data_IF_268521231622
#
_entry.id   IF_268521231622
#
_cell.length_a   1.000
_cell.length_b   1.000
_cell.length_c   1.000
_cell.angle_alpha   90.00
_cell.angle_beta   90.00
_cell.angle_gamma   90.00
#
_symmetry.space_group_name_H-M   'P 1'
#
loop_
_entity.id
_entity.type
_entity.pdbx_description
1 polymer ?
#
# COMPACT_ATOMS: atom_id res chain seq x y z
N UNK A 1 -55.47 11.49 -11.24
CA UNK A 1 -54.09 10.91 -10.38
C UNK A 1 -53.55 9.85 -10.19
N UNK A 2 -54.05 8.68 -10.04
CA UNK A 2 -53.24 7.25 -9.79
C UNK A 2 -52.39 7.45 -11.00
N UNK A 3 -52.60 7.01 -12.11
CA UNK A 3 -51.90 6.79 -13.56
C UNK A 3 -50.76 7.37 -13.60
N UNK A 4 -50.50 8.80 -13.27
CA UNK A 4 -49.53 9.71 -13.16
C UNK A 4 -48.14 9.15 -12.16
N UNK A 5 -48.71 8.83 -10.92
CA UNK A 5 -48.21 8.42 -10.09
C UNK A 5 -47.66 6.72 -10.41
N UNK A 6 -48.20 6.13 -11.02
CA UNK A 6 -47.90 4.87 -11.78
C UNK A 6 -46.96 5.14 -12.74
N UNK A 7 -47.51 6.18 -13.52
CA UNK A 7 -46.46 5.99 -14.98
C UNK A 7 -44.74 6.57 -14.09
N UNK A 8 -44.77 7.26 -13.56
CA UNK A 8 -43.97 8.25 -13.12
C UNK A 8 -42.93 6.60 -11.82
N UNK A 9 -43.35 5.86 -11.37
CA UNK A 9 -42.75 4.79 -10.50
C UNK A 9 -41.93 3.88 -12.20
N UNK A 10 -42.89 3.42 -13.12
CA UNK A 10 -42.86 2.85 -13.89
C UNK A 10 -41.62 2.99 -14.74
N UNK A 11 -41.55 4.36 -15.52
CA UNK A 11 -40.39 5.43 -15.95
C UNK A 11 -39.42 5.92 -15.37
N UNK A 12 -39.37 5.85 -13.85
CA UNK A 12 -38.04 6.10 -13.19
C UNK A 12 -36.89 5.93 -13.77
N UNK A 13 -35.79 6.62 -13.80
CA UNK A 13 -34.76 6.40 -13.81
C UNK A 13 -34.13 5.04 -13.43
N UNK A 14 -34.52 4.52 -12.54
CA UNK A 14 -33.53 3.07 -11.24
C UNK A 14 -33.94 2.21 -12.51
N UNK A 15 -35.04 2.49 -13.07
CA UNK A 15 -36.15 1.25 -13.83
C UNK A 15 -35.34 1.42 -15.16
N UNK A 16 -34.59 1.88 -15.70
CA UNK A 16 -34.21 1.94 -17.36
C UNK A 16 -33.24 1.00 -17.56
N UNK A 17 -33.19 0.19 -18.61
CA UNK A 17 -32.45 -1.22 -19.16
C UNK A 17 -30.93 -0.80 -18.55
N UNK A 18 -30.64 0.25 -18.72
CA UNK A 18 -28.86 0.23 -18.46
C UNK A 18 -28.51 1.20 -17.31
N UNK A 19 -29.62 0.89 -16.22
CA UNK A 19 -29.20 1.52 -14.62
C UNK A 19 -28.21 0.63 -13.96
N UNK A 20 -27.09 1.66 -13.77
CA UNK A 20 -25.85 0.61 -13.27
C UNK A 20 -26.74 1.26 -11.56
N UNK A 21 -26.70 -0.02 -10.99
CA UNK A 21 -26.78 0.00 -9.30
C UNK A 21 -25.89 0.91 -9.03
N UNK A 22 -26.29 0.99 -7.72
CA UNK A 22 -24.95 2.45 -6.74
C UNK A 22 -24.01 1.60 -6.42
N UNK A 23 -22.80 2.36 -6.09
CA UNK A 23 -21.55 1.48 -6.16
C UNK A 23 -21.95 1.20 -4.45
N UNK A 24 -20.86 0.10 -4.08
CA UNK A 24 -21.21 -0.23 -2.39
C UNK A 24 -20.31 0.58 -2.40
N UNK A 25 -20.50 1.34 -1.18
CA UNK A 25 -19.66 2.14 -0.30
C UNK A 25 -18.61 1.16 0.77
N UNK A 26 -18.03 1.74 1.49
CA UNK A 26 -17.23 1.42 2.37
C UNK A 26 -17.83 1.01 3.56
N UNK A 27 -17.71 -0.05 4.09
CA UNK A 27 -18.33 -0.67 5.61
C UNK A 27 -17.12 0.23 7.13
N UNK A 28 -17.62 0.35 7.92
CA UNK A 28 -16.96 0.77 9.04
C UNK A 28 -16.15 -0.44 9.70
N UNK A 29 -14.85 0.09 10.00
CA UNK A 29 -13.63 -0.82 10.12
C UNK A 29 -13.68 -1.96 11.23
N UNK A 30 -14.93 -1.78 12.20
CA UNK A 30 -14.91 -2.35 13.07
C UNK A 30 -15.96 -3.79 13.05
N UNK A 31 -17.09 -3.02 12.00
CA UNK A 31 -18.14 -4.37 11.47
C UNK A 31 -16.63 -5.54 10.94
N UNK A 32 -15.67 -5.69 10.59
CA UNK A 32 -14.60 -6.92 9.54
C UNK A 32 -14.24 -7.06 11.22
N UNK A 33 -13.69 -6.32 12.17
CA UNK A 33 -12.63 -6.83 13.08
C UNK A 33 -14.20 -7.76 13.98
N UNK A 34 -15.10 -7.12 14.42
CA UNK A 34 -16.04 -7.85 14.75
C UNK A 34 -16.41 -9.15 14.56
N UNK A 35 -16.44 -9.72 13.19
CA UNK A 35 -16.95 -10.77 12.57
C UNK A 35 -15.71 -11.38 13.11
N UNK A 36 -14.73 -11.06 12.68
CA UNK A 36 -13.44 -12.32 12.86
C UNK A 36 -13.42 -12.83 14.46
N UNK A 37 -13.53 -11.36 15.09
CA UNK A 37 -13.45 -11.72 16.75
C UNK A 37 -14.48 -13.07 17.04
N UNK A 38 -15.88 -12.82 16.71
CA UNK A 38 -17.37 -13.71 17.00
C UNK A 38 -16.60 -14.78 16.44
N UNK A 39 -16.06 -15.12 15.11
CA UNK A 39 -16.03 -16.69 14.13
C UNK A 39 -14.49 -16.99 14.92
N UNK A 40 -13.82 -16.76 15.73
CA UNK A 40 -12.26 -17.11 16.30
C UNK A 40 -11.89 -18.46 15.58
N UNK A 41 -11.98 -19.40 16.01
CA UNK A 41 -11.04 -20.92 15.26
C UNK A 41 -12.56 -21.42 15.28
N UNK A 42 -13.31 -20.91 15.04
CA UNK A 42 -14.20 -21.86 14.22
C UNK A 42 -15.07 -22.94 15.44
N UNK A 43 -14.43 -23.09 16.61
CA UNK A 43 -14.74 -24.14 17.48
C UNK A 43 -16.13 -24.29 17.64
N UNK A 44 -17.13 -22.96 17.91
CA UNK A 44 -18.17 -22.88 18.09
C UNK A 44 -19.59 -23.26 17.11
N UNK A 45 -20.20 -23.87 17.90
CA UNK A 45 -21.02 -25.02 16.93
C UNK A 45 -22.45 -23.45 16.49
N UNK A 46 -22.43 -22.48 16.99
CA UNK A 46 -23.26 -21.31 16.07
C UNK A 46 -22.30 -20.72 14.66
N UNK A 47 -21.13 -21.26 14.03
CA UNK A 47 -20.48 -21.28 13.45
C UNK A 47 -20.46 -22.31 12.10
N UNK A 48 -21.38 -23.50 12.39
CA UNK A 48 -21.03 -24.62 11.76
C UNK A 48 -21.25 -24.12 10.08
N UNK A 49 -22.59 -23.71 9.61
CA UNK A 49 -23.20 -23.52 8.32
C UNK A 49 -21.60 -22.93 7.82
N UNK A 50 -20.50 -21.93 8.39
CA UNK A 50 -19.69 -21.41 7.89
C UNK A 50 -18.66 -22.02 7.10
N UNK A 51 -18.20 -22.88 7.73
CA UNK A 51 -17.38 -23.92 8.13
C UNK A 51 -16.91 -24.56 6.52
N UNK A 52 -17.72 -24.26 5.94
CA UNK A 52 -17.41 -25.01 4.68
C UNK A 52 -17.17 -23.91 3.32
N UNK A 53 -17.46 -22.64 3.77
CA UNK A 53 -17.23 -21.80 2.93
C UNK A 53 -16.09 -21.08 3.52
N UNK A 54 -15.58 -21.29 4.51
CA UNK A 54 -13.55 -21.30 5.09
C UNK A 54 -13.02 -22.04 4.33
N UNK A 55 -13.26 -23.68 4.51
CA UNK A 55 -12.79 -24.35 3.71
C UNK A 55 -12.10 -24.65 1.70
N UNK A 56 -13.35 -23.78 1.38
CA UNK A 56 -13.55 -23.32 -0.23
C UNK A 56 -12.74 -21.98 -0.21
N UNK A 57 -12.54 -20.61 0.96
CA UNK A 57 -11.40 -19.64 0.57
C UNK A 57 -10.43 -20.00 0.53
N UNK A 58 -9.67 -21.32 1.09
CA UNK A 58 -8.13 -21.61 1.15
C UNK A 58 -7.84 -21.70 -0.14
N UNK A 59 -8.20 -21.53 -1.38
CA UNK A 59 -8.16 -21.93 -2.54
C UNK A 59 -7.34 -20.49 -3.01
N UNK A 60 -8.35 -19.22 -2.50
CA UNK A 60 -7.83 -18.12 -2.71
C UNK A 60 -7.04 -17.09 -2.17
N UNK A 61 -6.22 -17.94 -0.92
CA UNK A 61 -5.16 -17.51 0.14
C UNK A 61 -3.88 -17.27 -0.37
N UNK A 62 -3.48 -18.04 -1.90
CA UNK A 62 -2.08 -17.64 -2.20
C UNK A 62 -2.60 -15.87 -3.05
N UNK A 63 -3.84 -15.58 -3.41
CA UNK A 63 -3.60 -14.68 -3.99
C UNK A 63 -4.09 -13.43 -2.77
N UNK A 64 -4.23 -13.71 -1.95
CA UNK A 64 -4.24 -12.88 -0.84
C UNK A 64 -3.05 -12.56 0.17
N UNK A 65 -2.09 -13.50 0.21
CA UNK A 65 -0.95 -13.50 0.61
C UNK A 65 -0.05 -12.49 -0.31
N UNK A 66 -0.24 -12.66 -1.89
CA UNK A 66 0.12 -11.69 -2.66
C UNK A 66 -0.05 -10.14 -3.26
N UNK A 67 -1.57 -9.88 -2.83
CA UNK A 67 -2.07 -8.70 -2.36
C UNK A 67 -1.43 -8.51 -0.98
N UNK A 68 -1.91 -8.61 0.35
CA UNK A 68 -0.79 -8.68 1.33
C UNK A 68 0.55 -7.79 1.12
N UNK A 69 1.36 -8.55 0.84
CA UNK A 69 2.94 -8.36 0.45
C UNK A 69 3.22 -7.39 -0.48
N UNK A 70 2.63 -7.55 -1.31
CA UNK A 70 2.81 -5.93 -2.75
C UNK A 70 2.27 -4.78 -1.63
N UNK A 71 1.75 -4.79 -0.78
CA UNK A 71 1.30 -3.60 -0.21
C UNK A 71 1.85 -3.22 0.97
N UNK A 72 3.31 -3.64 1.14
CA UNK A 72 3.52 -3.33 2.81
C UNK A 72 4.32 -1.98 2.60
N UNK A 73 4.21 -1.89 4.23
CA UNK A 73 4.65 -0.19 4.45
C UNK A 73 5.30 -0.12 4.27
N UNK A 74 6.36 1.21 3.44
CA UNK A 74 7.58 1.48 3.13
C UNK A 74 8.37 2.03 4.63
N UNK A 75 9.63 1.99 4.79
CA UNK A 75 10.25 1.96 6.03
C UNK A 75 10.15 3.54 6.60
N UNK A 76 10.21 4.07 5.62
CA UNK A 76 9.56 5.73 6.26
C UNK A 76 8.01 6.16 6.39
N UNK A 77 7.06 5.32 6.55
CA UNK A 77 5.54 5.07 6.44
C UNK A 77 5.62 4.59 8.01
N UNK A 78 5.09 5.33 8.80
CA UNK A 78 4.63 4.66 10.05
C UNK A 78 3.22 3.29 9.97
N UNK A 79 2.14 4.04 9.39
CA UNK A 79 0.96 3.03 9.49
C UNK A 79 0.66 3.33 7.82
N UNK A 80 0.48 2.65 7.14
CA UNK A 80 -0.65 2.46 5.67
C UNK A 80 -1.53 2.05 6.08
N UNK A 81 -2.36 2.89 6.03
CA UNK A 81 -4.04 2.07 5.42
C UNK A 81 -4.75 1.61 4.33
N UNK A 82 -5.16 0.60 3.93
CA UNK A 82 -5.27 0.17 2.65
C UNK A 82 -6.64 -0.25 2.66
N UNK A 83 -7.58 -0.20 1.00
CA UNK A 83 -8.42 -0.61 1.30
C UNK A 83 -8.88 -2.19 0.87
N UNK A 84 -9.76 -2.96 1.97
CA UNK A 84 -9.85 -4.08 1.98
C UNK A 84 -11.29 -4.49 1.13
N UNK A 85 -11.47 -5.79 0.58
CA UNK A 85 -11.95 -6.75 0.46
C UNK A 85 -12.35 -7.80 1.11
N UNK A 86 -13.45 -7.68 1.87
CA UNK A 86 -13.45 -8.68 2.77
C UNK A 86 -15.14 -10.06 2.56
N UNK A 87 -14.90 -10.97 2.89
CA UNK A 87 -16.05 -12.01 2.46
C UNK A 87 -17.02 -11.48 3.74
N UNK A 88 -18.11 -11.68 3.22
CA UNK A 88 -19.46 -10.82 4.66
C UNK A 88 -19.13 -11.90 5.92
N UNK A 89 -19.03 -13.48 5.96
CA UNK A 89 -18.25 -13.95 6.94
C UNK A 89 -16.98 -14.00 7.57
N UNK A 90 -16.25 -13.36 7.40
CA UNK A 90 -14.86 -13.21 7.77
C UNK A 90 -13.75 -14.05 7.06
N UNK A 91 -14.59 -15.13 6.21
CA UNK A 91 -13.57 -15.98 5.73
C UNK A 91 -12.61 -15.72 4.85
N UNK A 92 -12.62 -14.79 3.97
CA UNK A 92 -10.75 -14.33 3.67
C UNK A 92 -11.41 -12.92 3.25
N UNK A 93 -9.87 -12.26 3.18
CA UNK A 93 -9.70 -10.82 3.27
C UNK A 93 -8.72 -9.90 2.36
N UNK A 94 -9.07 -9.88 1.35
CA UNK A 94 -8.24 -9.10 -0.02
C UNK A 94 -7.65 -7.94 0.47
N UNK A 95 -6.67 -7.39 0.04
CA UNK A 95 -6.06 -5.94 -0.41
C UNK A 95 -5.95 -5.87 -1.63
N UNK A 96 -7.35 -4.56 -1.86
CA UNK A 96 -7.79 -4.23 -3.14
C UNK A 96 -7.64 -3.34 -3.40
N UNK A 97 -5.86 -2.82 -3.52
CA UNK A 97 -5.31 -1.80 -4.02
C UNK A 97 -3.85 -2.45 -4.64
N UNK A 98 -3.43 -1.67 -5.63
CA UNK A 98 -2.27 -1.15 -6.66
C UNK A 98 -1.72 -0.75 -5.66
N UNK A 99 -0.17 -0.61 -5.47
CA UNK A 99 0.65 0.28 -4.76
C UNK A 99 1.31 0.65 -5.96
N UNK A 100 0.88 2.21 -6.52
CA UNK A 100 1.48 3.04 -7.19
C UNK A 100 2.55 3.96 -6.78
N UNK A 101 3.62 4.07 -7.14
CA UNK A 101 4.56 4.90 -6.62
C UNK A 101 4.67 5.57 -8.02
N UNK A 102 5.14 7.05 -7.89
CA UNK A 102 6.00 8.26 -8.95
C UNK A 102 7.48 7.25 -9.15
N UNK A 103 8.14 6.52 -10.13
CA UNK A 103 9.31 6.38 -9.99
C UNK A 103 10.51 7.48 -9.66
N UNK A 104 10.36 8.78 -9.78
CA UNK A 104 11.75 9.73 -9.55
C UNK A 104 11.73 9.41 -7.86
N UNK A 105 10.43 9.83 -7.64
CA UNK A 105 9.80 10.10 -6.05
C UNK A 105 10.51 8.89 -5.26
N UNK A 106 10.05 7.37 -5.38
CA UNK A 106 10.17 6.13 -5.35
C UNK A 106 12.13 6.09 -5.38
N UNK A 107 12.56 6.20 -6.31
CA UNK A 107 14.19 5.93 -6.54
C UNK A 107 15.02 7.01 -5.39
N UNK A 108 14.51 8.36 -5.09
CA UNK A 108 14.61 9.37 -4.34
C UNK A 108 14.74 9.53 -2.69
N UNK A 109 13.24 8.28 -2.33
CA UNK A 109 13.31 7.94 -1.22
C UNK A 109 14.04 6.98 -0.74
N UNK A 110 13.99 5.85 -1.87
CA UNK A 110 15.06 4.74 -1.58
C UNK A 110 16.90 4.88 -1.37
N UNK A 111 16.65 6.18 -2.04
CA UNK A 111 18.77 6.34 -1.92
C UNK A 111 18.53 7.44 -0.39
N UNK A 112 17.33 8.08 0.02
CA UNK A 112 17.66 8.59 1.29
C UNK A 112 17.66 7.39 2.52
N UNK A 113 16.90 6.41 2.30
CA UNK A 113 17.08 5.23 3.31
C UNK A 113 18.42 4.96 3.01
N UNK A 114 18.80 4.73 2.05
CA UNK A 114 20.85 3.84 1.78
C UNK A 114 21.18 4.68 2.63
N UNK A 115 21.43 6.07 2.54
CA UNK A 115 22.25 6.80 3.58
C UNK A 115 21.91 7.01 4.57
N UNK A 116 20.36 6.81 5.36
CA UNK A 116 20.15 7.01 7.06
C UNK A 116 20.69 5.34 7.28
N UNK A 117 20.14 4.23 6.88
CA UNK A 117 20.90 3.18 6.97
C UNK A 117 22.16 2.85 7.41
N UNK A 118 23.05 3.41 6.19
CA UNK A 118 24.31 3.47 6.11
C UNK A 118 25.09 4.46 7.46
N UNK A 119 24.15 5.36 7.64
CA UNK A 119 24.74 6.19 8.79
C UNK A 119 24.68 5.63 10.39
N UNK A 120 23.26 5.27 10.32
CA UNK A 120 22.84 4.18 11.26
C UNK A 120 23.75 2.66 11.49
N UNK A 121 24.31 2.19 10.53
CA UNK A 121 25.46 1.10 10.96
C UNK A 121 26.90 1.91 10.98
N UNK A 122 26.96 2.47 10.95
CA UNK A 122 28.33 3.15 11.06
C UNK A 122 28.48 3.82 12.59
N UNK A 123 27.32 4.40 12.58
CA UNK A 123 27.31 4.92 13.85
C UNK A 123 26.89 4.15 15.86
N UNK A 124 25.94 3.06 15.25
CA UNK A 124 25.13 2.44 16.25
C UNK A 124 26.81 1.00 16.79
N UNK A 125 27.38 1.44 17.77
CA UNK A 125 28.04 0.53 18.45
C UNK A 125 27.73 -0.99 18.43
N UNK A 126 26.32 -1.16 18.74
CA UNK A 126 25.49 -2.92 19.11
C UNK A 126 24.55 -3.02 18.40
N UNK A 127 24.21 -3.02 16.54
CA UNK A 127 23.42 -3.68 15.78
C UNK A 127 22.56 -4.88 16.16
N UNK A 128 21.32 -5.06 17.39
CA UNK A 128 20.96 -6.65 17.48
C UNK A 128 20.05 -6.80 16.27
N UNK A 129 20.12 -7.97 15.74
CA UNK A 129 18.64 -8.42 14.79
C UNK A 129 18.01 -8.46 15.80
N UNK A 130 16.96 -9.21 14.54
CA UNK A 130 15.50 -9.72 15.23
C UNK A 130 15.83 -11.32 15.36
N UNK A 131 15.40 -12.05 16.23
CA UNK A 131 15.01 -12.94 15.90
C UNK A 131 14.13 -13.47 15.03
N UNK A 132 13.88 -14.93 14.32
CA UNK A 132 12.97 -15.34 13.97
C UNK A 132 13.12 -17.05 13.79
N UNK A 133 11.49 -17.41 14.27
CA UNK A 133 10.95 -16.75 14.79
C UNK A 133 10.56 -15.40 15.46
N UNK A 134 9.76 -14.61 14.86
CA UNK A 134 9.76 -13.56 16.29
C UNK A 134 8.88 -13.69 17.29
N UNK A 135 7.72 -14.78 17.11
CA UNK A 135 7.02 -15.69 17.92
C UNK A 135 6.69 -16.88 18.27
N UNK A 136 6.50 -17.50 19.52
CA UNK A 136 6.52 -19.01 19.34
C UNK A 136 5.67 -19.61 18.92
N UNK A 137 5.66 -20.86 18.03
CA UNK A 137 4.75 -21.49 17.78
C UNK A 137 3.04 -22.08 18.76
N UNK A 138 3.59 -22.12 19.79
CA UNK A 138 2.31 -21.93 20.96
C UNK A 138 1.39 -20.91 21.38
N UNK A 139 1.89 -19.54 20.56
CA UNK A 139 1.47 -18.42 20.98
C UNK A 139 0.03 -18.00 20.38
N UNK A 140 -0.85 -17.99 20.38
CA UNK A 140 -2.37 -17.16 19.56
C UNK A 140 -1.60 -16.12 18.63
N UNK A 141 -2.19 -15.82 17.62
CA UNK A 141 -2.10 -14.57 17.34
C UNK A 141 -2.34 -13.57 17.72
N UNK A 142 -1.65 -12.20 17.85
CA UNK A 142 -2.33 -11.43 18.78
C UNK A 142 -3.56 -10.50 18.23
N UNK A 143 -4.26 -10.04 18.90
CA UNK A 143 -5.80 -9.14 18.44
C UNK A 143 -4.48 -7.63 17.98
N UNK A 144 -5.21 -7.49 17.37
CA UNK A 144 -4.76 -5.67 16.99
C UNK A 144 -6.02 -4.97 17.45
N UNK A 145 -7.51 -4.96 17.71
CA UNK A 145 -7.84 -4.64 18.88
C UNK A 145 -7.57 -3.70 20.27
N UNK A 146 -6.65 -5.18 20.97
CA UNK A 146 -6.38 -4.88 22.03
C UNK A 146 -5.19 -4.71 22.12
N UNK A 147 -4.31 -4.87 21.47
CA UNK A 147 -3.02 -4.79 21.69
C UNK A 147 -1.69 -4.04 20.66
N UNK A 148 -2.39 -3.47 19.48
CA UNK A 148 -1.82 -2.48 18.83
C UNK A 148 -2.30 -1.05 18.57
N UNK A 149 -4.00 -1.10 18.47
CA UNK A 149 -4.83 0.04 18.20
C UNK A 149 -4.54 0.93 18.94
N UNK A 150 -4.12 0.90 20.34
CA UNK A 150 -3.71 2.25 21.43
C UNK A 150 -2.73 2.64 21.12
N UNK A 151 -1.56 2.33 20.41
CA UNK A 151 0.09 1.82 20.89
C UNK A 151 0.64 3.02 19.87
N UNK A 152 1.02 4.26 20.07
CA UNK A 152 2.06 5.25 19.37
C UNK A 152 2.96 4.12 18.35
N UNK A 153 3.01 3.72 17.05
CA UNK A 153 4.11 3.63 16.23
C UNK A 153 5.30 4.50 16.32
N UNK A 154 6.23 3.50 16.43
CA UNK A 154 7.67 4.06 16.32
C UNK A 154 8.15 4.79 15.20
N UNK A 155 9.03 5.92 15.89
CA UNK A 155 9.34 6.90 14.01
C UNK A 155 9.75 6.08 13.30
N UNK A 156 9.43 6.33 11.94
CA UNK A 156 10.17 6.10 10.84
C UNK A 156 11.51 6.59 10.37
N UNK A 157 11.82 5.68 9.65
CA UNK A 157 13.33 6.12 9.17
C UNK A 157 13.04 7.74 7.92
N UNK A 158 13.40 8.64 8.19
CA UNK A 158 12.90 9.60 7.73
C UNK A 158 14.39 10.48 7.88
N UNK A 159 14.70 11.21 6.89
CA UNK A 159 16.25 11.88 6.61
C UNK A 159 15.81 13.22 6.76
N UNK A 160 16.40 13.86 7.77
CA UNK A 160 16.27 15.55 7.65
C UNK A 160 16.85 16.54 6.58
N UNK A 161 15.41 16.64 5.90
CA UNK A 161 15.43 17.45 4.71
C UNK A 161 16.00 18.91 4.95
N UNK A 162 16.96 19.90 4.27
CA UNK A 162 17.20 21.35 4.01
C UNK A 162 16.09 21.91 3.41
N UNK A 163 15.28 22.89 4.40
CA UNK A 163 14.43 23.07 4.51
C UNK A 163 14.45 25.15 3.05
N UNK A 164 15.73 24.83 3.04
CA UNK A 164 16.22 26.26 1.69
C UNK A 164 16.59 25.14 0.40
N UNK A 165 17.41 24.01 0.30
CA UNK A 165 17.40 23.34 -0.74
C UNK A 165 16.66 22.42 -1.01
N UNK A 166 15.97 21.77 -0.12
CA UNK A 166 14.71 20.96 -0.56
C UNK A 166 13.36 21.29 -0.70
N UNK A 167 13.02 22.66 -0.56
CA UNK A 167 12.19 23.60 -0.42
C UNK A 167 11.34 22.62 -1.33
N UNK A 168 11.39 22.37 -3.04
CA UNK A 168 10.14 21.96 -3.55
C UNK A 168 9.53 20.40 -3.52
N UNK A 169 10.40 19.65 -2.18
CA UNK A 169 9.87 18.66 -2.01
C UNK A 169 9.23 18.26 -0.58
N UNK A 170 10.13 19.41 0.37
CA UNK A 170 10.39 19.26 1.83
C UNK A 170 8.55 18.91 2.48
N UNK A 171 7.52 18.89 1.91
CA UNK A 171 6.45 19.28 2.41
C UNK A 171 5.86 17.58 2.39
N UNK A 172 5.98 17.05 1.36
CA UNK A 172 5.12 15.69 0.72
C UNK A 172 6.08 14.49 0.70
N UNK A 173 7.44 14.41 0.41
CA UNK A 173 8.41 13.84 0.23
C UNK A 173 8.06 12.32 0.65
N UNK A 174 7.58 12.11 1.70
CA UNK A 174 7.77 11.12 2.97
C UNK A 174 6.24 10.72 2.95
N UNK A 175 5.10 11.59 1.80
CA UNK A 175 3.97 11.01 2.07
C UNK A 175 3.85 9.75 1.49
N UNK A 176 2.32 8.39 2.05
CA UNK A 176 2.39 7.12 1.26
C UNK A 176 2.40 7.83 -0.34
N UNK A 177 1.11 8.98 -0.71
CA UNK A 177 1.11 9.10 -2.14
C UNK A 177 1.17 10.59 -2.44
N UNK A 178 2.29 10.74 -2.48
CA UNK A 178 3.05 12.34 -2.41
C UNK A 178 1.85 12.83 -3.63
N UNK A 179 1.01 14.00 -3.84
CA UNK A 179 0.99 15.23 -4.45
C UNK A 179 -0.42 14.78 -4.85
N UNK A 180 -1.02 13.68 -4.29
CA UNK A 180 -2.34 13.01 -4.81
C UNK A 180 -3.30 14.21 -4.91
N UNK A 181 -3.66 14.90 -4.10
CA UNK A 181 -4.43 16.51 -4.42
C UNK A 181 -4.23 17.44 -5.05
N UNK A 182 -3.00 17.48 -5.65
CA UNK A 182 -2.35 18.31 -6.32
C UNK A 182 -2.61 18.32 -7.85
N UNK A 183 -2.09 19.31 -8.87
CA UNK A 183 -2.10 19.33 -10.28
C UNK A 183 -1.55 18.50 -10.82
N UNK A 184 -0.03 17.92 -10.28
CA UNK A 184 0.79 17.13 -10.66
C UNK A 184 0.41 15.95 -11.03
N UNK A 185 -0.45 15.81 -10.28
CA UNK A 185 -1.24 14.10 -10.63
C UNK A 185 -2.61 14.15 -10.97
N UNK A 186 -3.09 13.15 -11.56
CA UNK A 186 -4.06 13.33 -12.45
C UNK A 186 -6.08 12.53 -11.65
N UNK A 187 -5.12 12.82 -10.06
CA UNK A 187 -6.08 12.40 -9.02
C UNK A 187 -6.10 10.75 -8.26
N UNK A 188 -6.71 10.60 -7.60
CA UNK A 188 -6.78 9.36 -6.59
C UNK A 188 -6.34 8.07 -7.82
N UNK A 189 -6.42 8.13 -8.84
CA UNK A 189 -6.13 6.97 -9.49
C UNK A 189 -5.09 6.93 -9.49
N UNK A 190 -4.05 7.98 -9.31
CA UNK A 190 -2.57 8.00 -9.32
C UNK A 190 -2.02 7.49 -10.48
N UNK A 191 -2.02 7.85 -11.73
CA UNK A 191 -1.55 6.61 -13.11
C UNK A 191 -0.93 7.91 -14.25
N UNK A 192 -1.31 9.03 -13.58
CA UNK A 192 -0.12 10.07 -14.34
C UNK A 192 0.50 11.10 -13.36
N UNK A 193 1.77 11.22 -14.03
CA UNK A 193 2.30 12.66 -12.92
C UNK A 193 3.03 13.71 -13.77
N UNK A 194 3.02 14.74 -13.67
CA UNK A 194 4.06 15.98 -14.51
C UNK A 194 4.65 16.56 -13.60
N UNK A 195 6.03 16.38 -13.29
CA UNK A 195 6.60 16.99 -12.27
C UNK A 195 6.97 18.41 -12.98
N UNK A 196 7.10 19.68 -12.39
CA UNK A 196 8.46 20.61 -13.08
C UNK A 196 9.95 20.54 -12.48
N UNK A 197 10.40 21.54 -13.18
CA UNK A 197 12.04 21.16 -13.38
C UNK A 197 12.63 21.00 -11.68
N UNK A 198 12.15 22.25 -11.02
CA UNK A 198 12.81 22.05 -9.64
C UNK A 198 12.51 21.35 -8.99
N UNK A 199 11.48 20.57 -9.22
CA UNK A 199 10.96 19.27 -8.11
C UNK A 199 12.05 18.26 -8.60
N UNK A 200 12.17 17.76 -10.09
CA UNK A 200 12.99 16.81 -10.64
C UNK A 200 14.24 17.31 -10.24
N UNK A 201 14.85 18.31 -10.24
CA UNK A 201 16.64 18.63 -10.09
C UNK A 201 16.67 18.14 -8.30
N UNK A 202 15.92 18.90 -7.60
CA UNK A 202 16.07 18.44 -6.05
C UNK A 202 15.80 16.86 -5.91
N UNK A 203 15.03 15.66 -6.78
CA UNK A 203 14.81 14.44 -6.77
C UNK A 203 15.91 13.54 -7.39
N UNK A 204 16.13 14.32 -8.64
CA UNK A 204 17.66 13.57 -8.90
C UNK A 204 18.91 14.06 -8.25
N UNK A 205 19.11 14.95 -7.25
CA UNK A 205 20.41 15.10 -6.54
C UNK A 205 20.33 13.90 -4.75
N UNK A 206 19.05 14.39 -4.62
CA UNK A 206 18.77 12.94 -3.51
C UNK A 206 19.10 11.50 -4.03
N UNK A 207 18.66 11.20 -5.03
CA UNK A 207 18.64 10.01 -5.25
C UNK A 207 20.33 9.48 -6.09
N UNK A 208 21.09 10.58 -5.82
CA UNK A 208 22.28 10.36 -6.47
C UNK A 208 23.23 9.12 -5.82
N UNK A 209 23.06 8.69 -4.81
CA UNK A 209 23.24 7.39 -4.20
C UNK A 209 23.19 5.84 -5.03
N UNK A 210 22.17 6.10 -5.59
CA UNK A 210 21.77 4.98 -6.38
C UNK A 210 21.95 5.15 -7.83
N UNK A 211 21.90 6.37 -8.37
CA UNK A 211 21.86 6.90 -9.53
C UNK A 211 23.49 6.34 -10.43
N UNK A 212 23.56 6.09 -11.41
CA UNK A 212 24.63 5.57 -11.97
C UNK A 212 25.27 7.05 -12.51
N UNK A 213 26.64 7.04 -12.44
CA UNK A 213 27.55 8.78 -13.34
C UNK A 213 28.17 8.27 -14.37
N UNK A 214 27.58 7.02 -15.22
CA UNK A 214 27.60 6.98 -16.52
C UNK A 214 26.24 8.13 -17.50
N UNK A 215 26.98 8.81 -18.14
CA UNK A 215 26.38 9.52 -18.87
C UNK A 215 26.26 9.78 -20.27
N UNK A 216 27.27 8.65 -20.99
CA UNK A 216 27.31 8.23 -22.08
C UNK A 216 27.00 6.43 -22.13
N UNK A 217 25.75 6.08 -23.26
CA UNK A 217 25.49 4.58 -23.21
C UNK A 217 26.44 3.53 -24.06
N UNK A 218 27.97 4.46 -25.17
CA UNK A 218 29.00 3.96 -25.40
C UNK A 218 29.85 3.02 -24.45
N UNK A 219 29.93 3.76 -22.79
CA UNK A 219 30.48 2.78 -21.99
C UNK A 219 29.48 1.25 -21.88
N UNK A 220 28.74 0.90 -22.29
CA UNK A 220 28.03 -0.59 -22.44
C UNK A 220 28.53 -0.95 -24.00
N UNK A 221 29.33 -0.35 -24.39
CA UNK A 221 30.48 -1.27 -25.72
C UNK A 221 30.72 -2.89 -25.09
N UNK A 222 30.21 -3.99 -26.07
CA UNK A 222 30.19 -5.32 -25.40
C UNK A 222 29.40 -5.82 -24.89
N UNK A 223 28.76 -4.90 -23.80
CA UNK A 223 28.01 -5.36 -22.39
C UNK A 223 26.51 -5.18 -22.60
N UNK A 224 26.04 -4.76 -23.79
CA UNK A 224 24.29 -4.58 -23.93
C UNK A 224 23.79 -5.91 -24.17
N UNK A 225 22.61 -6.14 -24.57
CA UNK A 225 21.72 -7.37 -24.34
C UNK A 225 22.39 -8.18 -25.86
N UNK A 226 22.51 -7.40 -26.95
CA UNK A 226 22.54 -7.81 -28.32
C UNK A 226 24.15 -8.41 -28.32
N UNK A 227 25.47 -7.76 -27.71
CA UNK A 227 26.32 -8.47 -27.45
C UNK A 227 26.07 -9.93 -26.63
N UNK A 228 25.66 -9.83 -25.54
CA UNK A 228 25.28 -10.69 -24.62
C UNK A 228 24.33 -12.18 -25.36
N UNK A 229 23.75 -11.95 -26.49
CA UNK A 229 22.50 -12.63 -27.20
C UNK A 229 23.84 -13.18 -28.62
N UNK A 230 24.83 -12.00 -28.64
CA UNK A 230 25.74 -13.19 -29.63
C UNK A 230 26.93 -14.08 -29.26
N UNK A 231 27.15 -13.34 -28.16
CA UNK A 231 28.35 -14.01 -26.98
C UNK A 231 27.78 -15.91 -26.31
#
# INVERSE_FOLDING_TARGET
QQWQRLQARRYATKRQFAYAAPVKDDMPPEHLRKIVRDHGDMSNRKSRYDKRVYLGALKYVPHCVLKLLENMPMPWEQVRTVPVLYHVTGAVTFVNQIPRVIEPIYIAQWATMWVMMRREKRDRRHFKRMRFPPFDDEEPPLDYGENVLDVEPLEPIQMDLDADEDEPVYDWFYDHRPLQHTKFVNGPSYKKWRLPVPVMGTLHRLASPLLSDIADDNYFYLFDLKSFFTA
#
